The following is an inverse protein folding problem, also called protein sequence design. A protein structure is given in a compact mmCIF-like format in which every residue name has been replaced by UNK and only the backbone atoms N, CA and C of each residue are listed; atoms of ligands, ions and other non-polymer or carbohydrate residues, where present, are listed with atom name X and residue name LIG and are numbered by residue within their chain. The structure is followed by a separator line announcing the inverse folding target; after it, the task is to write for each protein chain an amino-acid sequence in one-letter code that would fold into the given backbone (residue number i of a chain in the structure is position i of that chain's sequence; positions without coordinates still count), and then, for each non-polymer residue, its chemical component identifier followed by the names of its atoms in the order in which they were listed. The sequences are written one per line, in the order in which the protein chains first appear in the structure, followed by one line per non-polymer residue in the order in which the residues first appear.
data_IF_179034951384
#
_entry.id   IF_179034951384
#
_cell.length_a   1.000
_cell.length_b   1.000
_cell.length_c   1.000
_cell.angle_alpha   90.00
_cell.angle_beta   90.00
_cell.angle_gamma   90.00
#
_symmetry.space_group_name_H-M   'P 1'
#
loop_
_entity.id
_entity.type
_entity.pdbx_description
1 polymer ?
#
# COMPACT_ATOMS: atom_id res chain seq x y z
N UNK A 1 9.40 -51.88 -31.42
CA UNK A 1 8.34 -50.40 -31.34
C UNK A 1 8.58 -49.75 -29.73
N UNK A 2 9.46 -48.54 -29.70
CA UNK A 2 9.36 -47.59 -29.59
C UNK A 2 8.74 -47.38 -27.72
N UNK A 3 9.41 -47.12 -27.04
CA UNK A 3 10.52 -45.60 -26.72
C UNK A 3 8.45 -44.94 -25.13
N UNK A 4 9.00 -44.84 -24.33
CA UNK A 4 9.44 -44.01 -23.26
C UNK A 4 9.05 -44.25 -22.11
N UNK A 5 10.51 -43.95 -21.10
CA UNK A 5 10.53 -42.57 -20.60
C UNK A 5 9.61 -42.20 -19.54
N UNK A 6 9.72 -42.23 -18.29
CA UNK A 6 9.87 -41.90 -17.28
C UNK A 6 9.76 -40.26 -17.16
N UNK A 7 9.76 -39.94 -16.13
CA UNK A 7 9.87 -38.63 -15.07
C UNK A 7 8.26 -38.03 -14.91
N UNK A 8 8.23 -36.96 -14.02
CA UNK A 8 7.17 -37.17 -12.75
C UNK A 8 6.66 -35.88 -12.17
N UNK A 9 6.25 -36.06 -11.27
CA UNK A 9 6.36 -35.15 -10.06
C UNK A 9 6.60 -33.84 -10.32
N UNK A 10 5.33 -32.90 -11.47
CA UNK A 10 5.45 -31.82 -11.84
C UNK A 10 4.58 -30.59 -11.91
N UNK A 11 3.48 -31.12 -11.11
CA UNK A 11 2.39 -30.41 -11.15
C UNK A 11 2.25 -29.85 -9.82
N UNK A 12 2.86 -29.22 -9.15
CA UNK A 12 2.54 -28.89 -7.92
C UNK A 12 3.45 -27.24 -8.20
N UNK A 13 3.97 -27.33 -8.81
CA UNK A 13 5.44 -26.03 -9.13
C UNK A 13 4.93 -24.77 -10.10
N UNK A 14 3.63 -24.55 -10.10
CA UNK A 14 3.49 -23.47 -11.61
C UNK A 14 2.40 -22.85 -10.27
N UNK A 15 2.75 -21.60 -9.93
CA UNK A 15 1.72 -20.69 -9.26
C UNK A 15 2.14 -19.23 -8.78
N UNK A 16 3.13 -19.44 -7.99
CA UNK A 16 4.15 -18.01 -7.11
C UNK A 16 5.26 -18.18 -7.15
N UNK A 17 5.96 -17.61 -8.86
CA UNK A 17 6.76 -16.95 -9.22
C UNK A 17 5.91 -16.13 -10.09
N UNK A 18 5.55 -15.23 -9.41
CA UNK A 18 5.52 -13.64 -9.32
C UNK A 18 5.15 -12.44 -8.21
N UNK A 19 6.54 -13.02 -7.10
CA UNK A 19 6.33 -12.15 -6.38
C UNK A 19 7.93 -11.19 -6.52
N UNK A 20 8.25 -11.02 -7.72
CA UNK A 20 9.62 -10.45 -8.17
C UNK A 20 9.28 -8.67 -8.93
N UNK A 21 9.38 -7.53 -7.92
CA UNK A 21 9.49 -6.70 -8.39
C UNK A 21 8.78 -5.49 -9.20
N UNK A 22 7.42 -5.99 -9.08
CA UNK A 22 6.66 -4.68 -9.22
C UNK A 22 5.65 -4.00 -7.92
N UNK A 23 7.26 -2.98 -7.56
CA UNK A 23 6.47 -2.09 -6.31
C UNK A 23 5.67 -1.23 -7.37
N UNK A 24 4.23 -2.03 -6.80
CA UNK A 24 3.17 -0.90 -7.56
C UNK A 24 3.14 0.08 -6.97
N UNK A 25 2.95 1.08 -7.86
CA UNK A 25 3.31 2.44 -7.42
C UNK A 25 1.75 2.63 -6.99
N UNK A 26 1.26 3.08 -6.17
CA UNK A 26 0.03 3.31 -5.27
C UNK A 26 -0.82 4.58 -5.89
N UNK A 27 -1.88 4.93 -6.17
CA UNK A 27 -2.42 6.05 -6.76
C UNK A 27 -2.38 7.44 -5.66
N UNK A 28 -2.31 8.31 -6.04
CA UNK A 28 -2.90 9.88 -4.77
C UNK A 28 -3.76 9.41 -4.27
N UNK A 29 -5.11 8.93 -4.29
CA UNK A 29 -6.25 8.39 -3.78
C UNK A 29 -5.72 7.53 -2.68
N UNK A 30 -5.07 6.67 -3.65
CA UNK A 30 -4.88 5.28 -2.33
C UNK A 30 -4.05 5.85 -1.29
N UNK A 31 -2.95 6.85 -2.01
CA UNK A 31 -2.00 7.00 -0.81
C UNK A 31 -2.63 8.20 0.39
N UNK A 32 -3.39 9.42 -0.24
CA UNK A 32 -4.13 10.01 0.24
C UNK A 32 -5.32 9.01 1.89
N UNK A 33 -6.12 7.59 1.19
CA UNK A 33 -6.65 7.07 1.74
C UNK A 33 -5.72 6.71 2.63
N UNK A 34 -5.16 5.94 2.17
CA UNK A 34 -4.08 5.40 3.62
C UNK A 34 -3.39 6.44 4.74
N UNK A 35 -3.10 7.72 4.47
CA UNK A 35 -2.68 8.81 5.40
C UNK A 35 -3.59 9.60 6.30
N UNK A 36 -5.14 9.76 5.75
CA UNK A 36 -6.21 9.67 5.84
C UNK A 36 -6.64 9.06 7.69
N UNK A 37 -6.80 7.54 6.93
CA UNK A 37 -6.60 6.40 8.14
C UNK A 37 -5.97 6.54 8.98
N UNK A 38 -4.35 6.56 8.84
CA UNK A 38 -3.51 7.14 9.89
C UNK A 38 -3.98 8.04 10.64
N UNK A 39 -4.01 9.21 10.08
CA UNK A 39 -4.59 10.40 11.09
C UNK A 39 -5.61 10.44 11.83
N UNK A 40 -6.66 9.80 10.99
CA UNK A 40 -7.85 9.72 11.82
C UNK A 40 -7.98 9.10 12.87
N UNK A 41 -7.37 8.03 12.72
CA UNK A 41 -6.99 7.09 13.99
C UNK A 41 -6.08 7.60 15.01
N UNK A 42 -7.11 7.59 16.39
CA UNK A 42 -5.75 7.62 17.32
C UNK A 42 -5.42 6.33 18.02
N UNK A 43 -3.99 7.32 17.47
CA UNK A 43 -2.92 6.40 18.04
C UNK A 43 -2.13 6.85 19.29
N UNK A 44 -2.73 6.27 20.31
CA UNK A 44 -1.57 6.04 21.51
C UNK A 44 -1.16 4.70 21.50
N UNK A 45 -1.50 4.19 20.25
CA UNK A 45 0.21 3.33 20.31
C UNK A 45 0.68 2.97 19.00
N UNK A 46 2.20 3.16 18.98
CA UNK A 46 2.30 3.19 18.05
C UNK A 46 2.70 2.28 16.44
N UNK A 47 3.60 2.72 15.41
CA UNK A 47 4.48 1.74 14.94
C UNK A 47 3.26 0.97 14.34
N UNK A 48 3.02 -0.40 15.34
CA UNK A 48 2.42 -1.78 15.30
C UNK A 48 0.85 -1.40 14.72
N UNK A 49 0.18 -0.47 15.26
CA UNK A 49 -0.98 0.54 15.04
C UNK A 49 -1.22 0.72 13.51
N UNK A 50 -0.08 1.68 12.89
CA UNK A 50 -0.06 1.81 11.98
C UNK A 50 0.17 0.99 10.96
N UNK A 51 0.56 -0.02 10.75
CA UNK A 51 1.47 -1.14 10.38
C UNK A 51 -0.16 -2.12 9.94
N UNK A 52 -0.87 -2.28 10.72
CA UNK A 52 -2.21 -2.91 11.09
C UNK A 52 -3.45 -2.30 10.09
N UNK A 53 -3.30 -0.89 10.20
CA UNK A 53 -4.53 -0.13 9.05
C UNK A 53 -3.73 -0.25 7.63
N UNK A 54 -2.38 0.41 7.44
CA UNK A 54 -2.15 0.02 6.00
C UNK A 54 -2.24 -1.51 5.38
N UNK A 55 -2.36 -2.69 6.45
CA UNK A 55 -2.50 -4.20 5.54
C UNK A 55 -4.01 -3.94 5.44
N UNK A 56 -4.56 -3.42 6.56
CA UNK A 56 -6.52 -3.38 6.36
C UNK A 56 -6.86 -2.59 5.02
N UNK A 57 -6.19 -1.71 4.51
CA UNK A 57 -6.07 -0.74 3.33
C UNK A 57 -5.54 -1.66 2.34
N UNK A 58 -4.90 -2.62 2.14
CA UNK A 58 -4.13 -3.56 1.34
C UNK A 58 -3.43 -2.47 0.78
N UNK A 59 -2.20 -2.04 1.38
CA UNK A 59 -1.13 -0.99 1.07
C UNK A 59 0.10 -1.30 2.10
N UNK A 60 1.41 -0.91 1.46
CA UNK A 60 2.31 -1.08 1.81
C UNK A 60 3.53 0.03 2.37
N UNK A 61 3.83 0.14 3.38
CA UNK A 61 4.85 1.20 3.80
C UNK A 61 5.76 1.70 2.65
N UNK A 62 6.12 0.63 1.81
CA UNK A 62 6.88 0.49 0.95
C UNK A 62 6.44 1.35 -0.31
N UNK A 63 5.14 1.35 -0.90
CA UNK A 63 4.56 1.97 -1.60
C UNK A 63 3.60 3.17 -0.75
N UNK A 64 3.82 3.83 -0.13
CA UNK A 64 3.68 4.82 0.12
C UNK A 64 5.02 5.72 0.11
N UNK A 65 6.04 5.34 0.80
CA UNK A 65 7.69 6.11 0.31
C UNK A 65 7.71 6.08 -1.49
N UNK A 66 7.34 4.86 -1.70
CA UNK A 66 7.80 5.21 -3.38
C UNK A 66 6.96 5.80 -3.79
N UNK A 67 6.23 6.20 -3.79
CA UNK A 67 4.37 7.19 -3.90
C UNK A 67 5.41 8.11 -3.75
N UNK A 68 5.54 9.10 -2.46
CA UNK A 68 6.36 9.88 -2.17
C UNK A 68 7.47 10.52 -3.02
N UNK A 69 8.15 9.38 -3.20
CA UNK A 69 9.49 9.89 -3.86
C UNK A 69 9.51 9.73 -5.72
N UNK A 70 8.33 9.74 -5.72
CA UNK A 70 8.38 9.54 -7.56
C UNK A 70 7.15 11.07 -7.62
N UNK A 71 6.42 11.60 -6.67
CA UNK A 71 5.15 12.08 -7.05
C UNK A 71 5.82 13.87 -7.11
N UNK A 72 5.63 14.56 -8.26
CA UNK A 72 5.79 15.63 -8.37
C UNK A 72 5.62 16.36 -6.91
N UNK A 73 5.77 17.83 -7.15
CA UNK A 73 5.33 18.96 -6.22
C UNK A 73 4.13 19.31 -5.91
N UNK A 74 3.29 19.45 -7.29
CA UNK A 74 2.44 19.81 -7.32
C UNK A 74 0.88 18.47 -6.51
N UNK A 75 1.51 17.52 -7.09
CA UNK A 75 0.60 16.23 -6.63
C UNK A 75 0.81 16.20 -5.35
N UNK A 76 1.94 16.61 -4.65
CA UNK A 76 2.25 16.11 -3.38
C UNK A 76 1.31 17.42 -2.26
N UNK A 77 1.57 18.65 -3.02
CA UNK A 77 0.87 19.60 -2.43
C UNK A 77 -0.54 18.98 -2.14
N UNK A 78 -1.59 18.78 -3.46
CA UNK A 78 -2.78 18.21 -2.92
C UNK A 78 -2.86 17.21 -2.37
N UNK A 79 -2.02 16.35 -2.43
CA UNK A 79 -2.59 15.07 -1.24
C UNK A 79 -2.13 15.85 -0.04
N UNK A 80 -1.39 16.50 0.13
CA UNK A 80 -1.33 17.21 1.58
C UNK A 80 -2.61 17.83 2.07
N UNK A 81 -2.97 18.65 1.12
CA UNK A 81 -4.25 19.63 1.54
C UNK A 81 -5.29 18.92 1.47
N UNK A 82 -5.73 17.75 0.74
CA UNK A 82 -6.21 17.00 1.01
C UNK A 82 -6.37 16.09 2.38
N UNK A 83 -4.97 15.42 3.15
CA UNK A 83 -5.08 14.62 3.83
C UNK A 83 -5.36 15.24 4.88
N UNK A 84 -4.99 17.18 5.04
CA UNK A 84 -5.17 17.79 6.12
C UNK A 84 -6.69 18.11 6.34
N UNK A 85 -7.12 18.00 5.09
CA UNK A 85 -8.99 18.48 5.40
C UNK A 85 -9.64 17.81 5.53
N UNK A 86 -9.35 16.36 5.31
CA UNK A 86 -10.17 15.25 6.31
C UNK A 86 -9.53 14.75 7.01
N UNK A 87 -8.51 14.78 8.25
CA UNK A 87 -8.50 14.42 8.96
C UNK A 87 -8.74 15.53 10.15
N UNK A 88 -8.50 16.93 9.51
CA UNK A 88 -9.12 17.63 10.37
C UNK A 88 -11.02 17.63 10.87
N UNK A 89 -11.29 16.87 9.61
CA UNK A 89 -12.64 16.69 9.45
C UNK A 89 -13.27 15.26 10.82
N UNK A 90 -11.83 14.82 10.79
CA UNK A 90 -12.13 13.22 11.33
C UNK A 90 -12.37 13.57 13.00
N UNK A 91 -11.74 15.04 13.56
CA UNK A 91 -11.11 15.01 14.90
C UNK A 91 -12.10 16.47 15.11
N UNK A 92 -13.06 16.97 14.11
CA UNK A 92 -14.16 17.75 14.64
C UNK A 92 -13.46 18.99 15.06
N UNK A 93 -12.24 19.54 14.80
CA UNK A 93 -11.47 20.48 14.58
C UNK A 93 -12.18 21.46 13.23
N UNK A 94 -13.31 22.24 14.17
CA UNK A 94 -13.44 23.42 13.03
C UNK A 94 -12.34 24.24 12.87
N UNK A 95 -11.68 24.75 11.85
CA UNK A 95 -11.09 25.91 11.40
C UNK A 95 -11.87 27.16 11.67
#
# INVERSE_FOLDING_TARGET
MKQNHIIPILLFSISIILGACSTALISKDKYVEAMVALGCKDLQEGNSAASEVLKQLGTSEEQIVTFRKKSDFQTMADAANEIATRVIACHGVDQ
#
